data_IF_216891034553
#
_entry.id   IF_216891034553
#
_cell.length_a   1.000
_cell.length_b   1.000
_cell.length_c   1.000
_cell.angle_alpha   90.00
_cell.angle_beta   90.00
_cell.angle_gamma   90.00
#
_symmetry.space_group_name_H-M   'P 1'
#
loop_
_entity.id
_entity.type
_entity.pdbx_description
1 polymer ?
#
# COMPACT_ATOMS: atom_id res chain seq x y z
N UNK A 1 -2.02 -10.75 -6.21
CA UNK A 1 -2.24 -9.79 -7.23
C UNK A 1 -3.40 -9.98 -8.23
N UNK A 2 -4.08 -11.07 -8.49
CA UNK A 2 -5.42 -10.79 -9.11
C UNK A 2 -5.93 -10.61 -8.30
N UNK A 3 -6.35 -11.35 -7.18
CA UNK A 3 -7.46 -10.74 -6.07
C UNK A 3 -7.44 -9.02 -6.24
N UNK A 4 -6.62 -8.44 -5.91
CA UNK A 4 -6.39 -6.90 -5.77
C UNK A 4 -6.59 -6.37 -7.14
N UNK A 5 -6.08 -7.20 -8.39
CA UNK A 5 -6.77 -6.60 -9.27
C UNK A 5 -8.46 -6.52 -9.66
N UNK A 6 -9.09 -7.65 -9.37
CA UNK A 6 -10.22 -7.69 -9.38
C UNK A 6 -11.19 -6.75 -8.84
N UNK A 7 -10.23 -6.49 -7.27
CA UNK A 7 -10.77 -4.96 -6.18
C UNK A 7 -10.69 -3.79 -6.85
N UNK A 8 -9.58 -3.50 -8.02
CA UNK A 8 -10.07 -2.27 -8.42
C UNK A 8 -8.85 -2.12 -8.46
N UNK A 9 -7.38 -2.74 -7.96
CA UNK A 9 -5.80 -1.94 -8.13
C UNK A 9 -5.86 -1.89 -9.58
N UNK A 10 -4.85 -0.69 -10.21
CA UNK A 10 -4.50 -0.54 -11.49
C UNK A 10 -3.34 -1.43 -11.63
N UNK A 11 -2.98 -1.97 -10.92
CA UNK A 11 -1.23 -2.37 -10.97
C UNK A 11 -0.60 -2.44 -9.61
N UNK A 12 0.20 -3.04 -8.98
CA UNK A 12 0.97 -3.38 -7.80
C UNK A 12 2.46 -3.76 -7.77
N UNK A 13 3.59 -3.84 -7.34
CA UNK A 13 4.57 -3.94 -6.89
C UNK A 13 5.45 -4.68 -5.70
N UNK A 14 6.03 -5.57 -5.91
CA UNK A 14 6.56 -6.45 -4.94
C UNK A 14 7.57 -5.72 -4.37
N UNK A 15 7.59 -5.26 -3.59
CA UNK A 15 8.92 -4.94 -2.29
C UNK A 15 9.20 -5.49 -1.42
N UNK A 16 10.55 -5.56 -1.50
CA UNK A 16 11.43 -6.10 -0.68
C UNK A 16 12.18 -7.28 -1.74
N UNK A 17 13.16 -7.96 -0.80
CA UNK A 17 14.32 -8.73 -1.46
C UNK A 17 14.29 -10.61 -1.56
N UNK A 18 12.97 -10.66 -0.37
CA UNK A 18 12.53 -12.26 -0.26
C UNK A 18 12.12 -12.22 1.61
N UNK A 19 11.79 -13.39 1.58
CA UNK A 19 11.22 -14.22 2.82
C UNK A 19 10.09 -13.56 3.46
N UNK A 20 9.08 -12.21 3.69
CA UNK A 20 8.66 -11.23 3.69
C UNK A 20 8.72 -9.94 3.17
N UNK A 21 7.64 -9.06 3.01
CA UNK A 21 7.30 -8.01 2.35
C UNK A 21 6.05 -7.53 2.02
N UNK A 22 6.24 -6.44 1.62
CA UNK A 22 4.51 -5.66 1.24
C UNK A 22 4.44 -5.73 -0.33
N UNK A 23 3.30 -6.01 -0.48
CA UNK A 23 2.78 -5.87 -2.29
C UNK A 23 1.97 -3.86 -2.03
N UNK A 24 2.72 -3.17 -2.58
CA UNK A 24 2.37 -2.00 -3.10
C UNK A 24 1.31 -2.15 -4.62
N UNK A 25 -0.07 -1.52 -3.95
CA UNK A 25 -1.13 -1.90 -4.72
C UNK A 25 -1.72 -0.28 -5.16
N UNK A 26 -1.42 0.19 -6.63
CA UNK A 26 -2.21 1.71 -7.23
C UNK A 26 -3.77 1.40 -7.08
N UNK A 27 -4.67 2.27 -6.61
CA UNK A 27 -5.99 1.85 -6.42
C UNK A 27 -6.86 3.14 -6.63
N UNK A 28 -7.19 3.60 -7.63
CA UNK A 28 -8.70 4.78 -7.27
C UNK A 28 -9.12 4.96 -5.85
N UNK A 29 -9.08 6.12 -5.50
CA UNK A 29 -9.37 6.02 -4.19
C UNK A 29 -11.00 6.21 -4.23
N UNK A 30 -11.96 6.13 -5.15
CA UNK A 30 -13.27 5.56 -4.81
C UNK A 30 -13.42 4.01 -4.69
N UNK A 31 -12.65 3.19 -4.85
CA UNK A 31 -12.60 1.91 -4.84
C UNK A 31 -11.42 1.67 -3.68
N UNK A 32 -11.35 2.96 -2.97
CA UNK A 32 -10.19 2.17 -1.85
C UNK A 32 -10.96 1.39 -0.81
N UNK A 33 -12.68 1.60 -0.32
CA UNK A 33 -13.48 0.68 0.41
C UNK A 33 -13.74 -0.50 -0.25
N UNK A 34 -13.59 -0.60 -1.09
CA UNK A 34 -14.11 -2.03 -2.22
C UNK A 34 -13.23 -3.01 -1.66
N UNK A 35 -11.83 -2.47 -1.84
CA UNK A 35 -10.59 -3.07 -2.07
C UNK A 35 -10.00 -3.77 -0.62
N UNK A 36 -10.15 -2.65 -0.04
CA UNK A 36 -9.77 -3.02 2.00
C UNK A 36 -10.79 -4.02 2.29
N UNK A 37 -12.18 -4.18 1.86
CA UNK A 37 -13.53 -5.82 1.89
C UNK A 37 -12.73 -6.18 1.35
N UNK A 38 -11.99 -6.34 0.14
CA UNK A 38 -11.73 -7.60 -0.91
C UNK A 38 -10.12 -8.14 0.11
N UNK A 39 -9.70 -7.37 1.24
CA UNK A 39 -8.46 -7.71 1.05
C UNK A 39 -8.72 -8.45 2.86
N UNK A 40 -9.63 -8.26 3.30
CA UNK A 40 -9.64 -8.48 5.00
C UNK A 40 -9.14 -9.84 5.10
N UNK A 41 -8.60 -10.04 6.54
CA UNK A 41 -7.80 -10.81 6.49
C UNK A 41 -6.29 -10.85 6.84
N UNK A 42 -5.53 -9.63 5.67
CA UNK A 42 -4.52 -9.37 5.56
C UNK A 42 -4.34 -7.27 5.97
N UNK A 43 -2.93 -7.19 6.67
CA UNK A 43 -2.57 -5.82 6.77
C UNK A 43 -2.84 -5.24 5.89
N UNK A 44 -3.18 -3.76 5.65
CA UNK A 44 -3.74 -2.93 4.74
C UNK A 44 -2.79 -1.66 5.15
N UNK A 45 -1.80 -1.29 4.89
CA UNK A 45 -1.12 0.04 5.69
C UNK A 45 -1.58 0.76 4.04
N UNK A 46 -1.94 2.08 4.22
CA UNK A 46 -2.26 3.55 3.79
C UNK A 46 -0.98 3.77 3.57
N UNK A 47 -0.13 3.96 2.07
CA UNK A 47 1.16 5.08 2.10
C UNK A 47 0.52 6.32 1.13
N UNK A 48 1.09 7.05 1.59
CA UNK A 48 1.36 8.63 0.60
C UNK A 48 2.41 8.64 0.45
N UNK A 49 2.40 9.18 -0.63
CA UNK A 49 4.01 9.69 -1.27
C UNK A 49 4.26 11.30 -0.67
N UNK A 50 4.79 11.23 0.53
CA UNK A 50 5.86 12.83 0.70
C UNK A 50 7.27 12.90 1.21
N UNK A 51 7.57 13.80 0.14
CA UNK A 51 8.59 14.09 0.11
C UNK A 51 9.76 14.90 1.15
N UNK A 52 9.78 14.70 2.60
CA UNK A 52 10.74 15.07 3.01
C UNK A 52 11.81 14.37 3.33
N UNK A 53 13.16 14.15 2.67
CA UNK A 53 13.56 13.09 3.26
C UNK A 53 14.73 13.04 4.79
N UNK A 54 15.36 12.70 5.10
CA UNK A 54 15.80 12.27 6.59
C UNK A 54 15.65 13.64 6.96
N UNK A 55 15.44 14.07 7.89
CA UNK A 55 15.24 15.34 9.05
C UNK A 55 15.55 15.08 10.07
N UNK A 56 16.91 15.88 10.98
CA UNK A 56 16.90 15.69 12.51
C UNK A 56 16.02 17.01 13.34
N UNK A 57 15.06 16.29 14.14
CA UNK A 57 14.36 16.80 15.00
C UNK A 57 15.24 16.68 16.46
N UNK A 58 15.07 17.96 17.25
CA UNK A 58 15.43 18.67 18.00
C UNK A 58 14.29 18.87 19.11
N UNK A 59 13.90 18.33 20.41
CA UNK A 59 13.16 18.35 21.43
C UNK A 59 14.11 18.68 22.51
N UNK A 60 13.60 20.33 22.86
CA UNK A 60 14.25 21.29 23.96
C UNK A 60 13.39 20.15 25.45
#
# INVERSE_FOLDING_TARGET
YARARQAGALGGKLLGAGGGGFLLFFVPPERHASFERAMEGRAVLHVSINAPASRIIFSS
#
